data_IF_935469375558
#
_entry.id   IF_935469375558
#
_cell.length_a   1.000
_cell.length_b   1.000
_cell.length_c   1.000
_cell.angle_alpha   90.00
_cell.angle_beta   90.00
_cell.angle_gamma   90.00
#
_symmetry.space_group_name_H-M   'P 1'
#
loop_
_entity.id
_entity.type
_entity.pdbx_description
1 polymer ?
#
# COMPACT_ATOMS: atom_id res chain seq x y z
N UNK A 1 -6.65 -9.98 23.30
CA UNK A 1 -5.51 -11.25 22.33
C UNK A 1 -6.42 -10.36 21.03
N UNK A 2 -5.88 -10.46 20.07
CA UNK A 2 -5.95 -10.21 18.69
C UNK A 2 -5.21 -11.06 18.15
N UNK A 3 -6.55 -11.68 17.36
CA UNK A 3 -5.50 -12.93 16.38
C UNK A 3 -5.36 -12.35 15.12
N UNK A 4 -4.42 -13.24 15.23
CA UNK A 4 -3.25 -13.24 13.97
C UNK A 4 -3.80 -13.95 12.49
N UNK A 5 -4.71 -15.06 12.91
CA UNK A 5 -5.25 -15.76 12.38
C UNK A 5 -6.45 -15.09 11.37
N UNK A 6 -6.62 -14.61 10.11
CA UNK A 6 -7.65 -14.27 9.77
C UNK A 6 -7.94 -15.42 8.55
N UNK A 7 -8.97 -16.39 8.64
CA UNK A 7 -9.86 -17.45 8.24
C UNK A 7 -11.52 -16.71 7.89
N UNK A 8 -12.27 -16.30 6.97
CA UNK A 8 -13.85 -16.02 7.48
C UNK A 8 -14.40 -17.05 6.67
N UNK A 9 -15.49 -16.92 8.13
CA UNK A 9 -16.12 -18.83 7.91
C UNK A 9 -17.18 -18.74 6.56
N UNK A 10 -17.27 -20.17 6.31
CA UNK A 10 -18.27 -20.14 5.40
C UNK A 10 -19.74 -20.03 5.59
N UNK A 11 -20.51 -19.21 4.57
CA UNK A 11 -22.11 -19.52 5.14
C UNK A 11 -22.54 -20.29 4.67
N UNK A 12 -23.72 -20.78 5.23
CA UNK A 12 -24.65 -21.93 5.03
C UNK A 12 -25.12 -21.97 3.75
N UNK A 13 -25.27 -23.36 2.80
CA UNK A 13 -25.86 -22.83 1.14
C UNK A 13 -27.15 -23.26 1.77
N UNK A 14 -28.15 -22.80 0.46
CA UNK A 14 -29.59 -23.44 -0.01
C UNK A 14 -29.29 -23.26 -1.48
N UNK A 15 -29.80 -24.94 -1.40
CA UNK A 15 -30.49 -24.44 -2.96
C UNK A 15 -31.88 -24.08 -3.76
N UNK A 16 -31.63 -23.91 -5.28
CA UNK A 16 -32.84 -24.31 -5.87
C UNK A 16 -32.70 -23.28 -6.93
N UNK A 17 -32.44 -23.37 -8.08
CA UNK A 17 -32.03 -23.12 -9.49
C UNK A 17 -33.32 -22.28 -10.67
N UNK A 18 -33.22 -21.87 -11.72
CA UNK A 18 -32.54 -21.80 -12.83
C UNK A 18 -32.07 -19.99 -13.33
N UNK A 19 -30.97 -20.28 -14.20
CA UNK A 19 -30.39 -20.13 -15.26
C UNK A 19 -31.03 -18.48 -15.70
N UNK A 20 -29.53 -17.97 -15.89
CA UNK A 20 -29.50 -16.74 -17.13
C UNK A 20 -28.26 -16.93 -16.93
N UNK A 21 -27.40 -16.84 -18.10
CA UNK A 21 -25.80 -16.99 -18.68
C UNK A 21 -25.65 -15.56 -18.79
N UNK A 22 -24.75 -15.17 -17.76
CA UNK A 22 -24.13 -14.09 -18.62
C UNK A 22 -22.53 -14.39 -17.71
N UNK A 23 -21.71 -14.48 -19.40
CA UNK A 23 -20.40 -15.32 -18.77
C UNK A 23 -19.21 -14.03 -17.89
N UNK A 24 -19.36 -14.51 -16.82
CA UNK A 24 -18.09 -13.84 -15.93
C UNK A 24 -17.39 -15.06 -15.18
N UNK A 25 -16.05 -15.03 -15.58
CA UNK A 25 -14.75 -16.13 -15.73
C UNK A 25 -14.89 -16.27 -14.12
N UNK A 26 -15.26 -16.99 -13.39
CA UNK A 26 -15.10 -16.63 -11.50
C UNK A 26 -13.30 -17.42 -11.60
N UNK A 27 -12.47 -17.06 -10.51
CA UNK A 27 -11.49 -17.50 -10.81
C UNK A 27 -11.34 -19.04 -10.15
N UNK A 28 -10.58 -19.81 -10.94
CA UNK A 28 -9.79 -20.93 -10.63
C UNK A 28 -9.65 -21.06 -8.93
N UNK A 29 -10.39 -22.48 -8.65
CA UNK A 29 -10.09 -23.08 -7.14
C UNK A 29 -8.97 -23.14 -6.73
N UNK A 30 -7.99 -22.16 -6.67
CA UNK A 30 -6.67 -22.44 -6.42
C UNK A 30 -5.78 -20.67 -5.44
N UNK A 31 -6.27 -20.16 -5.76
CA UNK A 31 -5.82 -18.48 -5.46
C UNK A 31 -6.56 -18.18 -4.00
N UNK A 32 -5.67 -17.99 -2.88
CA UNK A 32 -5.70 -17.65 -1.62
C UNK A 32 -6.49 -16.13 -1.92
N UNK A 33 -7.25 -16.36 -0.53
CA UNK A 33 -7.87 -14.63 -0.92
C UNK A 33 -7.24 -13.73 -0.14
N UNK A 34 -6.09 -14.10 0.36
CA UNK A 34 -4.69 -13.45 0.32
C UNK A 34 -3.90 -12.96 -0.91
N UNK A 35 -3.59 -13.66 -2.17
CA UNK A 35 -3.54 -13.11 -3.27
C UNK A 35 -4.16 -12.10 -3.94
N UNK A 36 -5.54 -12.50 -3.79
CA UNK A 36 -6.39 -11.44 -4.25
C UNK A 36 -6.07 -9.90 -3.93
N UNK A 37 -6.50 -9.90 -2.69
CA UNK A 37 -5.46 -8.58 -1.74
C UNK A 37 -4.73 -8.14 -2.23
N UNK A 38 -3.54 -9.01 -2.10
CA UNK A 38 -2.02 -8.18 -2.89
C UNK A 38 -1.85 -8.09 -4.20
N UNK A 39 -2.96 -8.45 -5.03
CA UNK A 39 -3.38 -7.94 -6.65
C UNK A 39 -4.36 -6.58 -6.55
N UNK A 40 -5.01 -6.31 -5.19
CA UNK A 40 -6.28 -5.22 -5.31
C UNK A 40 -5.38 -4.19 -4.93
N UNK A 41 -3.99 -4.56 -3.85
CA UNK A 41 -3.14 -3.46 -3.19
C UNK A 41 -2.51 -3.32 -4.36
N UNK A 42 -1.84 -3.82 -5.03
CA UNK A 42 -1.11 -3.69 -6.09
C UNK A 42 -1.25 -2.78 -7.50
N UNK A 43 -3.21 -2.92 -7.62
CA UNK A 43 -3.70 -2.20 -8.51
C UNK A 43 -4.09 -0.91 -8.14
N UNK A 44 -3.83 -0.77 -6.73
CA UNK A 44 -4.41 0.85 -6.62
C UNK A 44 -3.17 1.66 -7.13
N UNK A 45 -1.71 0.85 -6.70
CA UNK A 45 -0.62 1.78 -6.95
C UNK A 45 -0.18 1.65 -8.86
N UNK A 46 -0.58 0.98 -9.38
CA UNK A 46 -0.91 0.76 -10.79
C UNK A 46 -1.86 1.54 -11.58
N UNK A 47 -2.50 1.67 -11.59
CA UNK A 47 -4.01 2.58 -11.67
C UNK A 47 -3.98 4.26 -11.39
N UNK A 48 -2.99 4.78 -11.22
CA UNK A 48 -2.18 6.25 -11.10
C UNK A 48 -1.81 6.41 -12.78
N UNK A 49 -1.99 5.13 -13.74
CA UNK A 49 -1.52 5.71 -15.14
C UNK A 49 -2.67 5.58 -15.87
N UNK A 50 -3.57 4.61 -15.38
CA UNK A 50 -4.98 4.10 -16.14
C UNK A 50 -6.05 5.33 -16.33
N UNK A 51 -6.14 5.94 -17.60
CA UNK A 51 -7.01 6.72 -17.72
C UNK A 51 -8.68 5.89 -17.37
N UNK A 52 -9.17 6.58 -16.51
CA UNK A 52 -10.62 6.56 -16.33
C UNK A 52 -11.91 6.36 -17.22
N UNK A 53 -11.70 5.10 -17.87
CA UNK A 53 -12.81 5.27 -19.12
C UNK A 53 -14.01 4.53 -18.47
N UNK A 54 -14.45 4.14 -17.41
CA UNK A 54 -15.73 3.82 -17.10
C UNK A 54 -15.86 4.71 -15.96
N UNK A 55 -16.68 5.86 -15.51
CA UNK A 55 -16.90 7.13 -15.41
C UNK A 55 -17.88 7.66 -16.03
N UNK A 56 -19.09 7.06 -15.90
CA UNK A 56 -20.17 7.81 -16.69
C UNK A 56 -20.46 8.89 -15.37
N UNK A 57 -19.54 9.45 -14.76
CA UNK A 57 -20.49 10.15 -14.03
C UNK A 57 -20.22 11.18 -14.67
N UNK A 58 -21.57 11.70 -14.25
CA UNK A 58 -22.02 13.40 -14.92
C UNK A 58 -22.32 14.36 -13.64
N UNK A 59 -21.25 14.21 -12.96
CA UNK A 59 -20.55 15.06 -12.19
C UNK A 59 -19.44 15.67 -12.76
N UNK A 60 -19.58 17.23 -12.88
CA UNK A 60 -18.46 17.63 -13.43
C UNK A 60 -17.30 18.04 -12.30
N UNK A 61 -15.95 17.75 -12.54
CA UNK A 61 -15.07 17.89 -11.55
C UNK A 61 -14.96 18.66 -10.76
N UNK A 62 -15.54 20.62 -11.65
CA UNK A 62 -15.65 21.43 -11.42
C UNK A 62 -16.33 21.48 -10.10
N UNK A 63 -17.74 20.41 -10.05
CA UNK A 63 -18.64 20.67 -9.18
C UNK A 63 -18.17 19.76 -7.83
N UNK A 64 -17.44 19.11 -7.79
CA UNK A 64 -17.13 18.34 -6.55
C UNK A 64 -16.18 19.31 -5.89
N UNK A 65 -14.60 20.24 -6.95
CA UNK A 65 -13.96 20.75 -6.32
C UNK A 65 -14.87 22.04 -5.22
N UNK A 66 -16.28 22.51 -5.75
CA UNK A 66 -16.76 23.67 -4.91
C UNK A 66 -17.34 22.95 -4.18
N UNK A 67 -17.84 21.95 -3.85
CA UNK A 67 -18.26 21.36 -2.54
C UNK A 67 -16.91 20.73 -1.87
N UNK A 68 -15.71 20.74 -2.03
CA UNK A 68 -14.60 20.26 -1.40
C UNK A 68 -14.17 21.55 -0.65
N UNK A 69 -14.40 22.99 -1.10
CA UNK A 69 -13.34 24.28 -1.18
C UNK A 69 -14.35 25.39 -0.94
N UNK A 70 -14.93 26.08 0.02
CA UNK A 70 -15.50 27.45 0.08
C UNK A 70 -14.79 28.51 0.63
N UNK A 71 -14.41 29.24 -0.58
CA UNK A 71 -13.47 30.54 -0.17
C UNK A 71 -12.28 30.20 0.30
N UNK A 72 -11.86 29.40 -0.81
CA UNK A 72 -10.00 28.76 -0.41
C UNK A 72 -9.57 28.06 0.90
N UNK A 73 -10.88 27.60 1.31
CA UNK A 73 -11.00 26.71 2.75
C UNK A 73 -11.12 25.75 2.39
N UNK A 74 -10.97 24.21 2.67
CA UNK A 74 -11.33 22.99 2.95
C UNK A 74 -12.94 22.49 3.77
N UNK A 75 -13.49 22.25 3.21
CA UNK A 75 -15.02 22.26 4.03
C UNK A 75 -15.88 20.99 3.85
N UNK A 76 -15.61 20.24 2.82
CA UNK A 76 -15.51 19.03 2.79
C UNK A 76 -15.12 18.29 1.70
N UNK A 77 -14.37 17.31 2.86
CA UNK A 77 -13.08 16.26 2.01
C UNK A 77 -12.90 14.89 2.30
N UNK A 78 -13.94 14.31 2.90
CA UNK A 78 -14.38 13.37 3.44
C UNK A 78 -15.09 12.33 2.00
N UNK A 79 -14.53 11.49 1.85
CA UNK A 79 -14.79 10.31 0.67
C UNK A 79 -16.58 10.24 0.39
N UNK A 80 -16.91 9.78 2.07
CA UNK A 80 -17.75 9.02 2.03
C UNK A 80 -19.59 10.15 1.68
N UNK A 81 -19.06 11.15 2.51
CA UNK A 81 -20.04 12.80 2.32
C UNK A 81 -20.33 13.10 0.86
N UNK A 82 -19.04 13.14 0.24
CA UNK A 82 -18.87 13.58 -1.36
C UNK A 82 -20.10 12.85 -2.03
N UNK A 83 -19.40 11.16 -1.87
CA UNK A 83 -20.42 10.36 -2.63
C UNK A 83 -21.65 10.44 -2.15
N UNK A 84 -22.15 10.89 -1.16
CA UNK A 84 -23.86 11.10 -0.65
C UNK A 84 -24.15 12.40 -1.62
N UNK A 85 -23.52 13.89 -1.81
CA UNK A 85 -23.68 14.67 -2.54
C UNK A 85 -23.66 14.08 -3.78
N UNK A 86 -22.94 13.56 -4.62
CA UNK A 86 -22.52 13.45 -6.31
C UNK A 86 -23.72 11.80 -6.03
N UNK A 87 -24.44 12.31 -6.59
CA UNK A 87 -25.62 11.36 -6.80
C UNK A 87 -25.39 10.61 -8.84
N UNK A 88 -25.60 9.41 -8.33
CA UNK A 88 -25.16 8.71 -9.72
C UNK A 88 -26.25 8.66 -10.68
N UNK A 89 -25.89 9.61 -11.99
CA UNK A 89 -26.87 9.09 -13.00
C UNK A 89 -27.04 9.10 -13.37
N UNK A 90 -28.55 8.64 -13.24
CA UNK A 90 -29.83 7.64 -13.77
C UNK A 90 -29.99 8.41 -14.99
N UNK A 91 -30.50 7.46 -16.38
CA UNK A 91 -30.61 8.20 -17.32
C UNK A 91 -32.38 8.81 -17.96
N UNK A 92 -33.13 8.51 -16.55
CA UNK A 92 -34.22 8.91 -16.77
C UNK A 92 -34.29 10.39 -15.97
N UNK A 93 -33.17 10.83 -15.24
CA UNK A 93 -33.18 11.82 -14.37
C UNK A 93 -32.69 13.00 -15.05
N UNK A 94 -31.65 12.41 -16.54
CA UNK A 94 -30.90 13.89 -17.26
C UNK A 94 -32.12 14.15 -17.96
N UNK A 95 -33.43 13.03 -18.73
CA UNK A 95 -34.24 13.98 -19.39
C UNK A 95 -35.33 14.36 -18.74
N UNK A 96 -35.38 14.48 -17.35
CA UNK A 96 -36.32 15.12 -16.56
C UNK A 96 -35.66 16.36 -16.09
N UNK A 97 -34.34 16.37 -15.97
CA UNK A 97 -33.45 17.83 -15.84
C UNK A 97 -33.03 18.83 -16.95
N UNK A 98 -33.13 17.78 -17.80
CA UNK A 98 -33.16 19.15 -19.16
C UNK A 98 -33.82 19.70 -19.20
N UNK A 99 -35.66 18.81 -19.27
CA UNK A 99 -36.62 19.66 -19.35
C UNK A 99 -37.33 21.16 -18.47
N UNK A 100 -36.19 20.52 -17.43
CA UNK A 100 -36.52 21.26 -15.90
C UNK A 100 -35.42 22.72 -15.84
N UNK A 101 -34.44 22.67 -17.31
CA UNK A 101 -33.45 23.63 -16.81
C UNK A 101 -32.13 23.29 -15.49
N UNK A 102 -32.60 22.55 -14.99
CA UNK A 102 -31.29 22.51 -13.75
C UNK A 102 -30.33 21.30 -14.45
N UNK A 103 -29.12 21.89 -14.11
CA UNK A 103 -28.04 21.16 -14.53
C UNK A 103 -26.89 20.66 -13.64
N UNK A 104 -27.19 20.98 -12.26
CA UNK A 104 -26.57 20.21 -11.26
C UNK A 104 -26.71 18.73 -10.93
N UNK A 105 -25.58 17.97 -10.44
CA UNK A 105 -25.55 17.08 -10.49
C UNK A 105 -25.27 16.80 -8.67
N UNK A 106 -25.25 17.96 -8.12
CA UNK A 106 -25.55 18.33 -6.41
C UNK A 106 -26.50 17.90 -6.22
N UNK A 107 -27.15 17.29 -4.67
CA UNK A 107 -28.34 17.28 -4.41
C UNK A 107 -28.33 18.16 -3.22
N UNK A 108 -29.64 18.75 -3.64
CA UNK A 108 -30.39 19.65 -3.25
C UNK A 108 -30.61 19.76 -1.51
N UNK A 109 -30.30 18.53 -1.02
CA UNK A 109 -30.95 18.03 0.06
C UNK A 109 -29.36 18.14 1.19
N UNK A 110 -29.52 18.60 2.07
CA UNK A 110 -28.25 18.74 2.99
C UNK A 110 -27.72 17.24 3.76
N UNK A 111 -26.52 16.64 3.17
CA UNK A 111 -26.51 15.59 3.93
C UNK A 111 -26.57 15.03 5.18
N UNK A 112 -27.58 13.91 6.11
CA UNK A 112 -27.48 14.28 7.26
C UNK A 112 -26.52 14.28 8.23
N UNK A 113 -25.64 14.07 7.78
CA UNK A 113 -24.39 14.05 8.71
C UNK A 113 -23.79 15.32 9.12
N UNK A 114 -24.25 16.42 8.16
CA UNK A 114 -23.87 17.95 8.28
C UNK A 114 -24.50 18.94 9.38
N UNK A 115 -25.60 17.95 9.96
CA UNK A 115 -26.18 18.36 11.31
C UNK A 115 -25.49 17.73 12.73
N UNK A 116 -24.63 16.66 12.39
CA UNK A 116 -24.19 16.09 13.83
C UNK A 116 -22.97 16.85 14.16
N UNK A 117 -22.44 16.48 15.36
CA UNK A 117 -21.24 17.00 16.25
C UNK A 117 -20.21 16.08 15.10
N UNK A 118 -20.74 14.72 14.82
CA UNK A 118 -20.01 13.47 13.86
C UNK A 118 -20.22 13.46 12.84
N UNK A 119 -19.19 14.87 11.92
CA UNK A 119 -19.73 14.64 10.33
C UNK A 119 -19.18 14.03 9.27
N UNK A 120 -18.17 13.11 10.08
CA UNK A 120 -17.74 12.06 8.74
C UNK A 120 -18.19 11.15 8.99
N UNK A 121 -19.62 10.72 9.75
CA UNK A 121 -20.55 9.48 10.19
C UNK A 121 -21.62 9.56 10.18
N UNK A 122 -22.55 8.90 9.30
CA UNK A 122 -24.19 9.00 9.34
C UNK A 122 -24.52 8.44 10.73
N UNK A 123 -25.86 9.00 11.64
CA UNK A 123 -26.81 8.38 12.37
C UNK A 123 -27.48 7.10 11.76
N UNK A 124 -27.67 5.99 12.29
CA UNK A 124 -28.72 5.14 11.92
C UNK A 124 -27.95 4.28 11.24
N UNK A 125 -26.35 4.39 10.86
CA UNK A 125 -25.94 3.06 10.36
C UNK A 125 -25.95 1.28 10.82
N UNK A 126 -26.58 0.49 10.36
CA UNK A 126 -26.58 -1.01 10.51
C UNK A 126 -25.87 -1.77 9.46
N UNK A 127 -25.16 -2.80 9.99
CA UNK A 127 -24.35 -3.75 9.44
C UNK A 127 -25.25 -5.30 10.09
N UNK A 128 -25.45 -6.32 9.57
CA UNK A 128 -25.29 -7.57 9.43
C UNK A 128 -24.02 -8.34 10.04
N UNK A 129 -23.15 -7.60 9.51
CA UNK A 129 -21.47 -8.52 10.40
C UNK A 129 -20.73 -7.50 10.54
N UNK A 130 -20.80 -6.57 12.30
CA UNK A 130 -19.70 -5.77 12.30
C UNK A 130 -17.94 -6.17 12.36
N UNK A 131 -17.62 -5.35 11.37
CA UNK A 131 -15.95 -5.39 11.17
C UNK A 131 -15.42 -4.14 10.75
N UNK A 132 -14.14 -4.21 11.82
CA UNK A 132 -13.43 -3.61 11.42
C UNK A 132 -11.83 -4.16 11.12
N UNK A 133 -11.24 -4.14 10.46
CA UNK A 133 -10.12 -3.75 9.88
C UNK A 133 -8.95 -2.83 9.88
N UNK A 134 -7.69 -2.77 10.01
CA UNK A 134 -6.61 -2.08 10.16
C UNK A 134 -5.43 -2.52 9.24
N UNK A 135 -4.96 -2.07 8.18
CA UNK A 135 -3.88 -1.98 7.34
C UNK A 135 -2.83 -1.52 8.12
N UNK A 136 -1.47 -1.86 8.39
CA UNK A 136 -0.23 -1.25 8.79
C UNK A 136 0.57 -1.48 7.60
N UNK A 137 0.88 -0.09 6.82
CA UNK A 137 1.44 -0.58 5.74
C UNK A 137 2.98 0.11 5.36
N UNK A 138 3.79 -0.19 5.77
CA UNK A 138 5.37 0.30 5.83
C UNK A 138 5.84 0.17 4.20
N UNK A 139 6.97 1.60 4.16
CA UNK A 139 8.19 1.97 3.19
C UNK A 139 8.76 2.23 3.50
N UNK A 140 9.86 1.51 3.22
CA UNK A 140 11.45 1.43 3.98
C UNK A 140 12.27 2.00 2.72
N UNK A 141 12.90 3.12 2.81
CA UNK A 141 13.67 4.14 2.00
C UNK A 141 15.16 3.69 2.96
N UNK A 142 15.99 3.38 2.05
CA UNK A 142 17.24 3.01 2.57
C UNK A 142 18.68 3.22 1.55
N UNK A 143 19.34 3.81 2.05
CA UNK A 143 20.75 4.46 1.05
C UNK A 143 22.19 3.52 1.67
N UNK A 144 22.71 2.64 1.49
CA UNK A 144 23.59 1.74 1.52
C UNK A 144 24.76 1.99 0.54
N UNK A 145 26.10 2.37 0.80
CA UNK A 145 27.27 2.80 0.80
C UNK A 145 27.97 1.32 0.06
N UNK A 146 29.30 1.00 -0.72
CA UNK A 146 29.77 0.07 -1.36
C UNK A 146 30.12 -0.98 -0.36
N UNK A 147 30.33 -0.80 0.90
CA UNK A 147 30.96 -1.46 2.10
C UNK A 147 28.87 -2.42 2.69
N UNK A 148 28.14 -1.87 2.17
CA UNK A 148 26.84 -2.33 2.71
C UNK A 148 26.72 -1.43 4.37
N UNK A 149 27.09 -0.49 4.58
CA UNK A 149 26.41 0.21 5.49
C UNK A 149 25.83 1.05 5.53
N UNK A 150 24.78 1.36 6.42
CA UNK A 150 23.53 1.95 5.85
C UNK A 150 24.26 3.81 6.13
N UNK A 151 23.49 4.30 5.17
CA UNK A 151 24.28 5.73 4.88
C UNK A 151 22.77 6.86 5.09
N UNK A 152 21.85 6.09 4.64
CA UNK A 152 20.83 6.79 5.27
C UNK A 152 19.13 5.69 4.95
N UNK A 153 18.19 5.60 6.15
CA UNK A 153 17.48 4.61 6.28
C UNK A 153 15.88 5.59 6.95
N UNK A 154 15.07 5.68 6.51
CA UNK A 154 13.76 6.16 7.12
C UNK A 154 12.58 4.79 6.57
N UNK A 155 11.28 5.39 7.39
CA UNK A 155 10.17 4.26 6.97
C UNK A 155 9.10 5.65 7.54
N UNK A 156 7.92 5.44 6.01
CA UNK A 156 7.07 6.38 6.02
C UNK A 156 6.26 5.38 6.30
N UNK A 157 5.25 5.23 7.36
CA UNK A 157 3.92 4.09 7.39
C UNK A 157 3.04 4.94 6.98
N UNK A 158 1.54 4.17 7.02
CA UNK A 158 -0.02 4.40 6.86
C UNK A 158 -0.49 3.62 7.67
N UNK A 159 -1.58 3.89 8.31
CA UNK A 159 -2.60 2.82 8.80
C UNK A 159 -3.88 3.14 8.05
N UNK A 160 -4.39 2.56 7.34
CA UNK A 160 -5.43 2.28 6.53
C UNK A 160 -6.48 1.58 7.27
N UNK A 161 -7.71 1.90 7.67
CA UNK A 161 -8.65 1.21 8.30
C UNK A 161 -9.80 1.07 7.51
N UNK A 162 -10.85 -0.12 7.67
CA UNK A 162 -11.66 -0.08 6.94
C UNK A 162 -12.78 -0.49 7.94
N UNK A 163 -13.87 0.42 8.33
CA UNK A 163 -14.94 0.78 9.51
C UNK A 163 -16.10 -0.35 8.98
N UNK A 164 -16.81 -1.36 9.24
CA UNK A 164 -18.32 -1.78 8.84
C UNK A 164 -18.75 -2.17 9.85
N UNK A 165 -19.35 -0.87 10.66
CA UNK A 165 -19.90 -1.09 11.89
C UNK A 165 -20.99 -0.61 12.56
N UNK A 166 -21.98 -1.07 13.24
CA UNK A 166 -23.61 -0.57 13.42
C UNK A 166 -23.09 0.98 14.17
N UNK A 167 -24.12 1.87 14.28
CA UNK A 167 -24.52 3.33 15.24
C UNK A 167 -23.14 3.73 15.08
N UNK A 168 -22.73 4.36 16.18
CA UNK A 168 -21.83 5.21 16.53
C UNK A 168 -20.34 4.96 17.23
N UNK A 169 -19.71 3.67 17.10
CA UNK A 169 -18.85 2.95 17.96
C UNK A 169 -18.09 3.97 17.95
N UNK A 170 -17.03 4.28 19.58
CA UNK A 170 -15.85 4.93 19.94
C UNK A 170 -15.06 3.86 19.94
N UNK A 171 -13.85 3.96 18.57
CA UNK A 171 -12.65 2.90 18.90
C UNK A 171 -11.69 3.41 19.61
N UNK A 172 -10.79 2.69 20.52
CA UNK A 172 -9.95 3.16 21.01
C UNK A 172 -8.58 1.89 19.98
N UNK A 173 -7.69 2.71 19.45
CA UNK A 173 -6.28 2.10 18.87
C UNK A 173 -4.99 2.02 19.99
N UNK A 174 -3.94 1.09 20.27
CA UNK A 174 -3.08 1.42 21.66
C UNK A 174 -2.13 0.72 21.17
N UNK A 175 -0.87 1.15 20.42
CA UNK A 175 0.45 0.79 19.95
C UNK A 175 0.96 -0.23 21.33
N UNK A 176 1.36 -1.30 20.54
CA UNK A 176 3.20 -1.96 21.77
C UNK A 176 3.84 -0.82 22.18
N UNK A 177 4.48 0.13 20.96
CA UNK A 177 5.55 0.80 21.33
C UNK A 177 5.59 2.65 19.97
N UNK A 178 4.60 3.41 20.46
CA UNK A 178 3.97 4.40 19.94
C UNK A 178 5.48 5.80 19.86
N UNK A 179 6.35 5.59 20.65
CA UNK A 179 7.54 6.62 20.46
C UNK A 179 8.12 6.00 19.69
N UNK A 180 8.11 5.68 18.70
CA UNK A 180 9.11 5.28 17.16
C UNK A 180 8.35 5.77 16.82
N UNK A 181 7.47 6.82 16.34
CA UNK A 181 6.69 7.61 15.54
C UNK A 181 7.42 9.15 16.34
N UNK A 182 7.80 9.18 15.28
CA UNK A 182 8.77 11.25 14.95
C UNK A 182 7.83 12.08 14.90
N UNK A 183 7.00 11.76 13.73
CA UNK A 183 6.22 12.68 13.26
C UNK A 183 4.93 11.67 12.63
N UNK A 184 3.63 12.37 12.71
CA UNK A 184 2.48 11.70 12.85
C UNK A 184 1.38 12.74 12.24
N UNK A 185 0.96 12.09 11.42
CA UNK A 185 -0.62 12.95 10.21
C UNK A 185 -1.85 12.24 10.74
N UNK A 186 -2.55 12.38 11.90
CA UNK A 186 -3.92 11.61 12.17
C UNK A 186 -5.12 12.52 10.83
N UNK A 187 -6.04 11.51 10.55
CA UNK A 187 -7.14 11.85 10.39
C UNK A 187 -8.09 12.91 11.06
N UNK A 188 -8.57 13.70 10.94
CA UNK A 188 -9.98 14.93 11.58
C UNK A 188 -10.53 14.39 12.35
N UNK A 189 -11.01 12.63 12.49
CA UNK A 189 -11.68 11.76 13.34
C UNK A 189 -11.23 11.61 14.68
N UNK A 190 -9.72 11.86 14.76
CA UNK A 190 -8.81 11.34 15.90
C UNK A 190 -8.66 12.22 16.81
N UNK A 191 -9.16 12.36 18.25
CA UNK A 191 -8.80 13.38 19.36
C UNK A 191 -7.65 13.45 19.49
N UNK A 192 -6.93 14.42 19.30
CA UNK A 192 -5.70 15.13 18.99
C UNK A 192 -5.12 14.78 20.21
N UNK A 193 -6.00 15.24 21.00
CA UNK A 193 -5.06 15.42 22.68
C UNK A 193 -4.88 14.68 23.48
N UNK A 194 -5.10 13.11 23.24
CA UNK A 194 -5.15 11.84 23.21
C UNK A 194 -3.93 11.00 22.36
N UNK A 195 -3.92 11.14 21.42
CA UNK A 195 -2.71 11.15 20.94
C UNK A 195 -1.76 11.81 21.11
N UNK A 196 -1.23 13.14 21.43
CA UNK A 196 -0.29 13.88 21.99
C UNK A 196 0.04 13.78 23.45
N UNK A 197 -0.74 13.22 24.18
CA UNK A 197 -0.43 13.19 25.52
C UNK A 197 -0.35 11.52 26.05
N UNK A 198 -0.90 10.70 25.24
CA UNK A 198 -0.97 9.00 25.59
C UNK A 198 0.05 8.31 24.32
N UNK A 199 -0.39 8.83 23.17
CA UNK A 199 -0.18 7.91 22.18
C UNK A 199 -1.17 6.80 21.67
N UNK A 200 -2.10 7.03 22.01
CA UNK A 200 -3.44 6.48 21.66
C UNK A 200 -4.45 7.03 20.83
N UNK A 201 -4.61 6.59 19.89
CA UNK A 201 -5.75 6.84 18.72
C UNK A 201 -6.86 6.54 19.37
N UNK A 202 -7.99 7.65 19.53
CA UNK A 202 -9.36 7.45 19.91
C UNK A 202 -10.25 8.27 18.78
N UNK A 203 -11.13 7.48 18.36
CA UNK A 203 -11.78 8.07 17.35
C UNK A 203 -13.20 7.37 17.27
N UNK A 204 -14.69 7.95 16.65
CA UNK A 204 -15.21 7.56 15.75
C UNK A 204 -15.38 7.37 13.96
N UNK A 205 -14.67 6.35 13.92
CA UNK A 205 -14.51 6.05 12.62
C UNK A 205 -15.74 6.49 11.70
N UNK A 206 -15.05 7.01 10.42
CA UNK A 206 -15.73 7.31 9.27
C UNK A 206 -16.52 6.00 8.63
N UNK A 207 -17.42 5.84 8.06
CA UNK A 207 -17.96 4.95 7.30
C UNK A 207 -17.22 4.04 6.14
N UNK A 208 -16.95 2.82 6.18
CA UNK A 208 -15.78 2.35 5.08
C UNK A 208 -14.26 2.29 5.14
N UNK A 209 -13.69 2.72 3.76
CA UNK A 209 -12.34 2.81 3.91
C UNK A 209 -11.60 4.27 4.18
N UNK A 210 -10.95 4.16 4.87
CA UNK A 210 -10.28 5.83 4.88
C UNK A 210 -8.52 5.66 5.72
N UNK A 211 -8.06 7.05 5.49
CA UNK A 211 -6.76 6.08 6.17
C UNK A 211 -6.52 7.46 7.06
N UNK A 212 -6.20 6.62 8.24
CA UNK A 212 -6.55 6.92 9.59
C UNK A 212 -5.61 7.50 10.34
N UNK A 213 -3.97 7.44 9.96
CA UNK A 213 -2.63 7.90 9.99
C UNK A 213 -1.98 7.72 9.33
N UNK A 214 -1.06 8.60 9.04
CA UNK A 214 0.69 8.80 8.34
C UNK A 214 1.38 9.00 9.18
N UNK A 215 2.82 7.82 9.52
CA UNK A 215 3.44 8.51 10.35
C UNK A 215 4.93 8.21 9.35
N UNK A 216 6.01 8.83 10.00
CA UNK A 216 7.11 8.34 9.95
C UNK A 216 8.53 8.41 11.06
N UNK A 217 9.39 7.65 10.93
CA UNK A 217 10.55 6.99 11.99
C UNK A 217 11.74 7.06 10.79
N UNK A 218 12.97 7.59 11.80
CA UNK A 218 14.14 7.67 11.00
C UNK A 218 15.09 6.63 12.58
N UNK A 219 14.26 6.42 13.47
CA UNK A 219 15.28 5.81 14.71
C UNK A 219 15.77 4.72 14.21
N UNK A 220 17.52 4.62 13.99
CA UNK A 220 18.22 4.17 13.90
C UNK A 220 18.35 2.96 14.21
N UNK A 221 18.21 2.57 15.58
CA UNK A 221 18.03 1.60 16.94
C UNK A 221 17.27 0.72 16.56
N UNK A 222 16.23 0.74 16.03
CA UNK A 222 15.25 -0.18 15.82
C UNK A 222 14.99 -0.65 14.34
N UNK A 223 15.21 0.29 13.43
CA UNK A 223 15.27 -0.22 12.13
C UNK A 223 16.11 -1.33 11.57
N UNK A 224 15.84 -2.59 11.62
CA UNK A 224 16.68 -3.25 10.95
C UNK A 224 16.26 -3.65 9.66
N UNK A 225 17.47 -3.27 8.85
CA UNK A 225 17.16 -3.54 7.24
C UNK A 225 17.05 -5.56 6.53
N UNK A 226 16.01 -5.76 6.06
CA UNK A 226 14.85 -7.00 5.96
C UNK A 226 16.19 -7.88 5.27
N UNK A 227 17.09 -6.78 4.31
CA UNK A 227 18.35 -7.71 3.56
C UNK A 227 19.20 -7.31 3.47
N UNK A 228 20.73 -7.91 2.70
CA UNK A 228 22.08 -7.41 2.57
C UNK A 228 22.11 -7.55 0.96
N UNK A 229 22.80 -6.45 0.21
CA UNK A 229 22.56 -7.42 -1.12
C UNK A 229 24.52 -6.87 -0.91
N UNK A 230 25.22 -7.81 -1.66
CA UNK A 230 27.09 -7.74 -1.91
C UNK A 230 26.97 -7.65 -3.64
N UNK A 231 27.68 -6.96 -4.08
CA UNK A 231 28.00 -6.71 -5.47
C UNK A 231 29.48 -6.95 -5.76
N UNK A 232 29.96 -7.46 -6.45
CA UNK A 232 31.49 -6.93 -6.89
C UNK A 232 31.31 -6.93 -8.43
N UNK A 233 32.30 -5.75 -9.44
CA UNK A 233 32.37 -5.48 -10.78
C UNK A 233 33.49 -5.07 -10.54
N UNK A 234 34.42 -5.47 -11.42
CA UNK A 234 35.66 -5.92 -12.12
C UNK A 234 35.72 -5.61 -13.11
N UNK A 235 36.45 -4.35 -13.76
CA UNK A 235 36.80 -4.26 -15.68
C UNK A 235 38.17 -4.50 -15.47
N UNK A 236 38.38 -5.27 -16.56
CA UNK A 236 39.18 -5.67 -17.39
C UNK A 236 39.61 -5.02 -18.84
N UNK A 237 39.89 -4.24 -19.05
CA UNK A 237 39.83 -3.54 -20.84
C UNK A 237 39.02 -3.60 -21.32
N UNK A 238 37.61 -4.09 -22.18
CA UNK A 238 37.29 -4.14 -22.63
C UNK A 238 35.69 -5.28 -21.76
N UNK A 239 36.28 -5.61 -20.76
CA UNK A 239 35.61 -7.46 -20.06
C UNK A 239 35.24 -6.46 -18.49
N UNK A 240 34.01 -6.60 -18.25
CA UNK A 240 33.69 -6.33 -16.49
C UNK A 240 32.89 -7.85 -16.08
N UNK A 241 33.83 -8.16 -15.05
CA UNK A 241 32.75 -9.47 -14.28
C UNK A 241 32.01 -8.82 -13.15
N UNK A 242 30.75 -9.34 -13.91
CA UNK A 242 29.59 -9.06 -12.37
C UNK A 242 29.39 -9.90 -11.31
N UNK A 243 29.57 -10.00 -10.17
CA UNK A 243 28.95 -10.80 -9.08
C UNK A 243 28.20 -9.71 -8.15
N UNK A 244 26.81 -10.71 -8.42
CA UNK A 244 25.70 -9.74 -7.00
C UNK A 244 25.24 -11.35 -6.84
N UNK A 245 25.17 -10.80 -5.02
CA UNK A 245 24.38 -11.75 -4.45
C UNK A 245 23.26 -11.33 -3.26
N UNK A 246 22.26 -11.91 -2.92
CA UNK A 246 21.01 -11.24 -1.93
C UNK A 246 21.30 -12.38 -0.80
N UNK A 247 20.66 -11.71 0.53
CA UNK A 247 20.62 -12.79 1.42
C UNK A 247 19.63 -12.00 2.27
N UNK A 248 18.85 -12.34 2.98
CA UNK A 248 17.55 -12.51 3.34
C UNK A 248 18.57 -11.94 5.15
N UNK A 249 18.12 -10.99 5.90
CA UNK A 249 18.42 -10.49 7.62
C UNK A 249 17.86 -11.00 8.62
N UNK A 250 16.33 -11.22 7.94
CA UNK A 250 15.13 -11.67 8.26
C UNK A 250 14.80 -13.57 8.96
N UNK A 251 15.13 -13.86 10.07
CA UNK A 251 15.04 -15.41 10.62
C UNK A 251 13.38 -15.79 11.02
N UNK A 252 13.07 -16.90 9.62
CA UNK A 252 11.79 -17.56 9.90
C UNK A 252 10.99 -16.78 8.70
N UNK A 253 11.41 -15.88 8.31
CA UNK A 253 10.34 -14.90 7.40
C UNK A 253 10.99 -14.61 5.86
N UNK A 254 10.26 -14.81 4.99
CA UNK A 254 10.10 -15.20 3.15
C UNK A 254 9.93 -13.38 3.12
N UNK A 255 10.81 -13.22 1.81
CA UNK A 255 10.47 -11.76 1.58
C UNK A 255 9.94 -12.32 0.16
N UNK A 256 9.01 -11.36 -0.71
CA UNK A 256 8.32 -11.40 -1.57
C UNK A 256 9.00 -10.91 -2.44
N UNK A 257 8.49 -10.73 -3.80
CA UNK A 257 8.52 -9.64 -4.68
C UNK A 257 10.10 -9.16 -5.58
N UNK A 258 11.46 -9.77 -4.37
CA UNK A 258 12.50 -9.14 -4.76
C UNK A 258 12.98 -9.42 -6.10
N UNK A 259 13.17 -8.25 -6.49
CA UNK A 259 13.98 -7.51 -7.86
C UNK A 259 14.70 -6.78 -7.52
N UNK A 260 15.56 -6.72 -8.30
CA UNK A 260 17.30 -5.73 -8.18
C UNK A 260 17.03 -5.00 -9.66
N UNK A 261 17.58 -3.76 -9.50
CA UNK A 261 17.75 -3.10 -10.97
C UNK A 261 18.69 -2.20 -11.01
N UNK A 262 19.36 -2.74 -12.20
CA UNK A 262 21.08 -1.67 -11.84
C UNK A 262 20.80 -0.97 -13.55
N UNK A 263 21.30 -0.05 -13.60
CA UNK A 263 21.76 1.17 -14.44
C UNK A 263 23.05 0.69 -15.10
N UNK A 264 23.12 0.35 -16.57
CA UNK A 264 24.70 0.00 -16.94
C UNK A 264 25.28 1.41 -17.35
N UNK A 265 26.23 1.70 -17.87
CA UNK A 265 26.82 2.53 -18.66
C UNK A 265 26.19 2.42 -19.79
N UNK A 266 26.16 3.43 -20.83
CA UNK A 266 25.97 3.21 -22.37
C UNK A 266 26.87 2.70 -23.01
N UNK A 267 28.17 2.30 -23.20
CA UNK A 267 28.87 1.60 -23.31
C UNK A 267 29.05 0.42 -23.25
N UNK A 268 27.98 -0.49 -22.00
CA UNK A 268 27.61 -1.46 -22.08
C UNK A 268 27.00 -2.43 -23.47
N UNK A 269 27.57 -2.84 -24.53
CA UNK A 269 26.77 -3.57 -25.15
C UNK A 269 26.17 -5.38 -25.18
N UNK A 270 26.65 -5.82 -24.37
CA UNK A 270 26.35 -7.53 -24.03
C UNK A 270 26.47 -7.35 -22.44
N UNK A 271 25.66 -8.43 -22.19
CA UNK A 271 25.05 -8.42 -20.73
C UNK A 271 25.13 -10.11 -20.80
N UNK A 272 26.39 -11.04 -20.36
CA UNK A 272 25.93 -12.44 -20.68
C UNK A 272 26.03 -13.10 -18.54
N UNK A 273 25.34 -12.88 -18.03
CA UNK A 273 25.12 -13.66 -16.57
C UNK A 273 24.02 -14.43 -16.27
N UNK A 274 24.59 -15.91 -15.67
CA UNK A 274 23.57 -16.81 -15.23
C UNK A 274 23.35 -16.37 -13.81
N UNK A 275 22.01 -16.24 -13.23
CA UNK A 275 21.11 -16.24 -12.08
C UNK A 275 21.15 -17.71 -11.40
N UNK A 276 21.82 -17.98 -10.02
CA UNK A 276 21.29 -19.27 -9.44
C UNK A 276 19.91 -19.46 -9.16
N UNK A 277 18.97 -18.24 -9.27
CA UNK A 277 17.88 -18.86 -9.17
C UNK A 277 17.00 -17.33 -9.82
N UNK A 278 16.01 -17.45 -10.16
CA UNK A 278 14.79 -16.26 -10.82
C UNK A 278 15.80 -16.46 -12.31
N UNK A 279 14.43 -15.50 -13.03
CA UNK A 279 15.10 -14.64 -13.64
C UNK A 279 16.27 -13.29 -14.02
N UNK A 280 16.90 -13.15 -15.30
CA UNK A 280 17.11 -11.77 -15.22
C UNK A 280 16.81 -11.23 -17.14
N UNK A 281 16.72 -10.20 -17.22
CA UNK A 281 16.43 -9.11 -18.31
C UNK A 281 17.47 -8.12 -18.66
N UNK A 282 17.54 -7.56 -19.84
CA UNK A 282 18.89 -7.07 -19.97
C UNK A 282 18.09 -6.25 -21.13
N UNK A 283 17.77 -4.92 -21.00
CA UNK A 283 17.39 -3.92 -22.12
C UNK A 283 18.21 -3.20 -22.75
N UNK A 284 18.76 -3.20 -24.17
CA UNK A 284 19.77 -2.74 -24.63
C UNK A 284 19.78 -1.59 -24.84
N UNK A 285 18.39 -0.68 -24.73
CA UNK A 285 18.06 0.67 -25.04
C UNK A 285 18.17 1.45 -23.75
N UNK A 286 17.51 0.97 -22.58
CA UNK A 286 17.68 1.60 -21.63
C UNK A 286 18.76 1.33 -20.98
N UNK A 287 19.91 0.38 -20.83
CA UNK A 287 21.12 -0.47 -20.64
C UNK A 287 20.78 -0.99 -18.89
N UNK A 288 19.48 -0.92 -18.93
CA UNK A 288 19.06 -2.03 -17.90
C UNK A 288 18.98 -3.27 -17.61
N UNK A 289 19.76 -3.40 -16.23
CA UNK A 289 19.67 -5.29 -15.99
C UNK A 289 18.71 -5.30 -15.17
N UNK A 290 17.62 -5.94 -15.05
CA UNK A 290 16.85 -6.47 -14.22
C UNK A 290 17.01 -8.14 -13.59
N UNK A 291 17.08 -8.26 -12.62
CA UNK A 291 16.85 -9.88 -12.26
C UNK A 291 16.44 -10.03 -11.01
N UNK A 292 15.01 -10.80 -11.33
CA UNK A 292 13.89 -11.38 -11.09
C UNK A 292 14.16 -12.21 -10.39
N UNK A 293 14.44 -12.27 -9.24
CA UNK A 293 13.80 -13.61 -8.10
C UNK A 293 12.93 -14.52 -7.49
N UNK A 294 11.80 -13.41 -7.49
CA UNK A 294 10.62 -13.69 -7.05
C UNK A 294 10.83 -13.59 -4.99
N UNK A 295 10.58 -15.00 -4.82
CA UNK A 295 10.38 -15.17 -3.26
C UNK A 295 11.69 -15.74 -2.83
N UNK A 296 12.57 -14.79 -2.01
CA UNK A 296 13.83 -14.91 -0.83
C UNK A 296 13.32 -15.64 0.24
N UNK A 297 13.64 -16.89 1.12
CA UNK A 297 13.60 -17.23 1.88
C UNK A 297 14.59 -17.22 2.92
N UNK A 298 14.59 -16.96 4.31
CA UNK A 298 15.33 -16.65 5.02
C UNK A 298 17.02 -17.84 5.62
N UNK A 299 16.40 -19.11 4.73
CA UNK A 299 16.90 -20.35 4.86
C UNK A 299 17.44 -21.00 3.75
N UNK A 300 18.70 -20.83 3.55
CA UNK A 300 19.09 -21.61 2.31
C UNK A 300 20.24 -21.13 1.32
N UNK A 301 20.95 -21.16 0.59
CA UNK A 301 22.42 -20.39 -0.12
C UNK A 301 21.50 -19.48 -0.83
N UNK A 302 22.47 -17.93 -0.44
CA UNK A 302 21.59 -16.89 -1.04
C UNK A 302 22.03 -16.95 -2.59
N UNK A 303 21.17 -16.50 -3.31
CA UNK A 303 20.90 -16.22 -4.80
C UNK A 303 21.85 -14.95 -5.25
N UNK A 304 22.98 -15.54 -6.38
CA UNK A 304 23.88 -15.23 -7.10
C UNK A 304 23.35 -15.02 -8.30
N UNK A 305 23.81 -14.02 -9.10
CA UNK A 305 23.92 -13.32 -10.88
C UNK A 305 25.74 -13.31 -10.44
N UNK A 306 26.12 -13.48 -11.78
CA UNK A 306 27.46 -14.16 -12.13
C UNK A 306 27.23 -13.85 -13.90
N UNK A 307 28.68 -13.22 -14.05
CA UNK A 307 28.75 -13.19 -15.32
C UNK A 307 29.96 -11.91 -15.77
N UNK A 308 29.38 -12.04 -17.51
CA UNK A 308 30.24 -11.46 -18.21
C UNK A 308 29.38 -9.72 -18.10
N UNK A 309 30.20 -8.98 -18.80
CA UNK A 309 29.57 -7.67 -19.26
C UNK A 309 30.55 -7.08 -20.09
N UNK A 310 30.41 -6.94 -21.30
CA UNK A 310 31.28 -6.30 -22.75
C UNK A 310 31.07 -4.52 -22.87
N UNK A 311 31.87 -4.11 -23.03
CA UNK A 311 32.14 -2.68 -23.78
C UNK A 311 32.11 -2.61 -25.58
N UNK A 312 31.75 -1.29 -25.65
CA UNK A 312 31.47 -1.42 -27.38
C UNK A 312 32.97 -0.61 -27.41
N UNK A 313 33.44 0.55 -26.71
CA UNK A 313 34.35 1.25 -26.88
C UNK A 313 35.43 1.15 -25.61
N UNK A 314 36.84 1.77 -25.66
CA UNK A 314 37.54 1.90 -24.81
C UNK A 314 38.07 3.03 -24.06
N UNK A 315 36.93 4.27 -24.27
CA UNK A 315 36.92 5.43 -23.83
C UNK A 315 37.27 5.87 -22.35
N UNK A 316 36.46 5.01 -21.44
CA UNK A 316 36.68 5.40 -19.95
C UNK A 316 36.33 3.69 -19.45
N UNK A 317 36.68 3.55 -17.66
CA UNK A 317 36.13 2.80 -17.70
C UNK A 317 35.17 3.64 -16.66
N UNK A 318 33.41 2.75 -16.64
CA UNK A 318 32.38 3.24 -16.59
C UNK A 318 32.20 2.99 -14.68
N UNK A 319 32.12 4.34 -14.29
CA UNK A 319 30.96 4.16 -13.18
C UNK A 319 30.53 3.10 -12.09
N UNK A 320 31.01 2.53 -11.58
CA UNK A 320 30.16 1.61 -10.71
C UNK A 320 28.67 2.02 -10.75
N UNK A 321 27.76 1.35 -11.32
CA UNK A 321 26.16 1.83 -10.97
C UNK A 321 25.38 1.61 -9.91
N UNK A 322 24.36 2.23 -9.33
CA UNK A 322 23.66 2.08 -8.38
C UNK A 322 22.73 0.98 -8.77
N UNK A 323 22.50 -0.04 -7.54
CA UNK A 323 21.54 -0.78 -7.64
C UNK A 323 19.95 -0.24 -7.15
N UNK A 324 18.85 -0.58 -7.14
CA UNK A 324 17.65 -0.45 -6.65
C UNK A 324 17.52 -1.75 -6.79
N UNK A 325 16.68 -1.88 -5.15
CA UNK A 325 16.03 -3.03 -4.98
C UNK A 325 14.83 -3.07 -4.53
N UNK A 326 13.98 -4.02 -5.07
CA UNK A 326 11.93 -3.92 -4.59
C UNK A 326 12.14 -4.89 -3.69
N UNK A 327 11.17 -5.70 -3.12
CA UNK A 327 10.29 -5.99 -2.16
C UNK A 327 9.36 -5.86 -1.41
N UNK A 328 8.41 -7.14 -1.11
CA UNK A 328 7.68 -6.95 0.05
C UNK A 328 7.74 -7.58 0.92
N UNK A 329 7.30 -7.73 1.91
CA UNK A 329 7.52 -8.33 3.37
C UNK A 329 6.08 -8.45 4.11
N UNK A 330 5.23 -9.81 3.90
CA UNK A 330 3.76 -9.67 4.38
C UNK A 330 4.03 -9.93 6.04
N UNK A 331 3.12 -9.89 6.83
CA UNK A 331 3.33 -9.96 8.17
C UNK A 331 4.57 -9.37 8.83
N UNK A 332 4.93 -8.27 8.48
CA UNK A 332 5.73 -7.69 9.14
C UNK A 332 5.73 -5.78 9.14
N UNK A 333 6.29 -5.57 10.73
CA UNK A 333 6.73 -3.94 10.51
C UNK A 333 8.01 -4.01 10.70
N UNK A 334 8.91 -3.04 9.33
CA UNK A 334 10.45 -2.81 9.48
C UNK A 334 10.69 -1.71 10.72
N UNK A 335 9.56 -1.09 11.31
CA UNK A 335 9.64 0.00 12.56
C UNK A 335 9.22 -0.77 13.46
N UNK A 336 9.09 -2.02 13.67
CA UNK A 336 8.55 -2.57 15.24
C UNK A 336 7.41 -1.90 15.62
N UNK A 337 6.07 -1.24 15.10
CA UNK A 337 5.55 -0.77 15.42
C UNK A 337 4.71 -1.91 15.20
N UNK A 338 3.46 -2.21 16.15
CA UNK A 338 2.48 -3.03 16.04
C UNK A 338 1.36 -2.59 16.97
N UNK A 339 -0.16 -2.48 16.29
CA UNK A 339 -1.19 -2.38 16.70
C UNK A 339 -1.65 -3.90 18.29
N UNK A 340 -1.06 -3.42 19.45
CA UNK A 340 -1.48 -3.99 20.48
C UNK A 340 -2.56 -4.56 21.15
N UNK A 341 -3.71 -3.37 20.96
CA UNK A 341 -5.03 -3.72 21.52
C UNK A 341 -6.06 -3.01 20.41
N UNK A 342 -7.29 -3.47 20.27
CA UNK A 342 -8.27 -2.38 19.90
C UNK A 342 -9.35 -2.52 20.34
N UNK A 343 -9.96 -1.41 20.96
CA UNK A 343 -10.79 -1.45 22.17
C UNK A 343 -12.36 -0.99 21.19
N UNK A 344 -13.56 -0.98 21.59
CA UNK A 344 -15.02 -0.47 21.06
C UNK A 344 -15.36 -0.38 22.55
N UNK A 345 -16.21 0.71 22.50
CA UNK A 345 -17.22 1.85 23.15
C UNK A 345 -18.62 2.03 22.84
N UNK A 346 -18.93 2.39 23.08
CA UNK A 346 -20.75 3.09 23.05
C UNK A 346 -21.68 1.95 22.50
N UNK A 347 -20.77 0.81 22.26
CA UNK A 347 -21.94 0.09 21.42
C UNK A 347 -21.94 -1.37 22.09
N UNK A 348 -23.26 -2.12 22.01
CA UNK A 348 -22.85 -3.75 23.08
C UNK A 348 -22.62 -4.37 22.22
N UNK A 349 -22.77 -4.85 21.25
CA UNK A 349 -22.17 -5.85 19.94
C UNK A 349 -20.50 -5.93 19.84
N UNK A 350 -19.89 -7.01 19.49
CA UNK A 350 -18.38 -7.47 19.67
C UNK A 350 -18.23 -7.03 18.25
N UNK A 351 -17.25 -6.55 17.96
CA UNK A 351 -16.81 -6.17 16.15
C UNK A 351 -16.39 -7.62 15.60
N UNK A 352 -15.89 -8.27 15.00
CA UNK A 352 -14.60 -8.62 13.96
C UNK A 352 -13.42 -7.41 14.00
N UNK A 353 -12.10 -7.91 14.45
CA UNK A 353 -11.17 -7.16 14.56
C UNK A 353 -10.20 -7.39 13.77
N UNK A 354 -9.85 -6.89 12.64
CA UNK A 354 -8.64 -7.82 12.05
C UNK A 354 -7.29 -6.85 11.98
N UNK A 355 -5.74 -6.91 12.45
CA UNK A 355 -4.93 -6.30 11.70
C UNK A 355 -4.39 -7.27 11.18
N UNK A 356 -3.78 -6.38 10.12
CA UNK A 356 -2.41 -6.85 9.38
C UNK A 356 -1.73 -5.41 8.97
N UNK A 357 -0.10 -6.16 8.54
CA UNK A 357 1.05 -5.61 9.00
C UNK A 357 1.90 -5.73 7.49
N UNK A 358 2.45 -4.98 6.95
CA UNK A 358 2.83 -5.11 5.15
C UNK A 358 4.38 -4.49 5.41
N UNK A 359 5.50 -4.36 4.60
CA UNK A 359 6.64 -4.27 4.18
C UNK A 359 6.54 -3.96 3.22
N UNK A 360 7.29 -2.73 2.47
CA UNK A 360 7.62 -2.94 1.30
C UNK A 360 8.71 -1.94 1.07
N UNK A 361 9.78 -2.11 -0.12
CA UNK A 361 10.60 -1.29 -0.33
C UNK A 361 10.19 -0.17 -0.76
N UNK A 362 10.56 1.08 -0.68
CA UNK A 362 10.40 2.21 -1.75
C UNK A 362 11.72 2.58 -2.12
N UNK A 363 12.40 3.99 -2.06
CA UNK A 363 14.02 4.31 -2.78
C UNK A 363 14.72 3.09 -1.90
N UNK A 364 14.84 1.77 -1.94
CA UNK A 364 15.93 0.86 -1.80
C UNK A 364 17.31 0.96 -2.42
N UNK A 365 18.58 1.84 -2.30
CA UNK A 365 19.71 1.99 -3.10
C UNK A 365 20.87 1.56 -2.43
N UNK A 366 21.46 0.86 -3.73
CA UNK A 366 22.98 0.18 -2.68
C UNK A 366 23.82 0.57 -4.04
N UNK A 367 24.68 1.60 -3.46
CA UNK A 367 25.80 2.21 -4.68
C UNK A 367 26.59 1.42 -4.21
N UNK A 368 27.52 1.10 -5.66
CA UNK A 368 28.11 -0.11 -6.39
C UNK A 368 29.68 0.61 -6.47
#
# INVERSE_FOLDING_TARGET
MINDDYSPPIPPGNSSTPAHRTDTSLPRDHESREDWIYREISRTDADSTRRPQDYNASAQPAEIIDEMVELGFPLTTESNILKDLIKPGNLFRSLTDAVAGKHSAVGSILPACQLSNVRWRRTGLKYTSNEVYFDLIEVVDAILDTSGSTVSKQVHGRIECLAKLTGMPDLTLIFSNHRIIEDASVHPCVRLLRWTKEGILSFIPPDGRFRLMDYRTTSFNSLALPLSVRHHIVWREKRGRLELSIASKLPGKSIDSVKLTMRLSHDVCNVDVTPSSGRYRFDLHTKQLEWDIGRLESTGVAPTLKGNLELCSNHSLPMNPSIMVRFSIPKFSASGLKIARVDLYNEKYKPFKGVKSVTSSGKFEVRA
#
